data_IF_120486757875
#
_entry.id   IF_120486757875
#
_cell.length_a   1.000
_cell.length_b   1.000
_cell.length_c   1.000
_cell.angle_alpha   90.00
_cell.angle_beta   90.00
_cell.angle_gamma   90.00
#
_symmetry.space_group_name_H-M   'P 1'
#
loop_
_entity.id
_entity.type
_entity.pdbx_description
1 polymer ?
#
# COMPACT_ATOMS: atom_id res chain seq x y z
N UNK A 1 12.35 46.08 -11.15
CA UNK A 1 12.14 45.07 -11.96
C UNK A 1 12.00 43.74 -11.35
N UNK A 2 10.87 43.56 -10.92
CA UNK A 2 10.95 42.29 -10.06
C UNK A 2 10.72 40.80 -10.88
N UNK A 3 11.57 39.94 -10.85
CA UNK A 3 11.35 38.95 -11.83
C UNK A 3 10.58 38.05 -10.71
N UNK A 4 9.54 37.32 -11.04
CA UNK A 4 8.94 36.36 -10.71
C UNK A 4 9.51 35.14 -10.87
N UNK A 5 9.94 33.85 -10.45
CA UNK A 5 10.91 32.44 -11.06
C UNK A 5 9.45 31.79 -11.06
N UNK A 6 9.04 31.74 -12.72
CA UNK A 6 7.90 30.46 -13.08
C UNK A 6 8.38 29.19 -12.77
N UNK A 7 7.92 28.48 -11.87
CA UNK A 7 8.14 27.27 -11.52
C UNK A 7 7.10 26.57 -12.54
N UNK A 8 7.57 25.44 -13.49
CA UNK A 8 6.72 24.68 -14.44
C UNK A 8 6.25 23.83 -12.98
N UNK A 9 4.95 23.84 -12.96
CA UNK A 9 4.11 23.01 -12.05
C UNK A 9 4.17 22.08 -13.04
N UNK A 10 4.93 20.92 -12.75
CA UNK A 10 4.96 19.93 -13.38
C UNK A 10 4.09 19.00 -12.43
N UNK A 11 3.05 18.43 -13.80
CA UNK A 11 1.63 17.58 -13.19
C UNK A 11 1.95 16.48 -12.93
N UNK A 12 3.13 16.12 -11.94
CA UNK A 12 3.69 15.21 -11.55
C UNK A 12 2.42 14.16 -11.06
N UNK A 13 2.11 12.91 -11.61
CA UNK A 13 1.71 11.57 -11.11
C UNK A 13 1.80 11.84 -9.49
N UNK A 14 0.84 11.56 -8.56
CA UNK A 14 0.88 11.52 -6.88
C UNK A 14 2.29 10.43 -7.11
N UNK A 15 2.89 10.51 -5.63
CA UNK A 15 4.15 9.38 -5.30
C UNK A 15 3.50 8.33 -5.13
N UNK A 16 3.63 7.12 -5.93
CA UNK A 16 2.75 6.27 -5.14
C UNK A 16 2.66 6.02 -3.74
N UNK A 17 1.89 5.34 -3.28
CA UNK A 17 1.84 5.32 -2.08
C UNK A 17 2.88 4.05 -1.74
N UNK A 18 3.02 3.36 -2.24
CA UNK A 18 3.94 1.74 -2.24
C UNK A 18 4.46 1.68 -3.63
N UNK A 19 5.28 0.49 -3.68
CA UNK A 19 5.90 0.30 -4.74
C UNK A 19 5.31 -1.12 -5.32
N UNK A 20 4.31 -1.59 -4.77
CA UNK A 20 3.56 -3.20 -4.77
C UNK A 20 3.52 -3.08 -6.69
N UNK A 21 4.10 -3.94 -7.09
CA UNK A 21 3.62 -4.66 -8.66
C UNK A 21 2.53 -4.59 -8.71
N UNK A 22 2.24 -5.13 -10.02
CA UNK A 22 1.12 -5.42 -10.29
C UNK A 22 0.67 -6.98 -9.71
N UNK A 23 1.20 -7.94 -9.79
CA UNK A 23 1.90 -9.55 -9.67
C UNK A 23 1.69 -9.66 -7.93
N UNK A 24 2.48 -8.68 -7.21
CA UNK A 24 1.87 -8.82 -5.88
C UNK A 24 1.03 -8.42 -5.21
N UNK A 25 0.10 -7.03 -5.81
CA UNK A 25 -0.87 -6.58 -5.76
C UNK A 25 -2.42 -7.72 -5.76
N UNK A 26 -2.17 -8.44 -6.74
CA UNK A 26 -3.34 -9.84 -6.79
C UNK A 26 -3.27 -10.53 -6.00
N UNK A 27 -1.88 -11.16 -5.43
CA UNK A 27 -1.08 -12.09 -4.56
C UNK A 27 -1.45 -12.14 -2.81
N UNK A 28 -0.46 -12.56 -2.57
CA UNK A 28 -0.24 -12.70 -0.99
C UNK A 28 0.24 -11.30 -0.74
N UNK A 29 1.14 -11.41 -0.84
CA UNK A 29 1.64 -9.61 -0.53
C UNK A 29 1.16 -8.46 -0.60
N UNK A 30 -0.26 -8.90 -1.46
CA UNK A 30 -1.06 -7.77 -1.40
C UNK A 30 -2.12 -7.72 -0.67
N UNK A 31 -2.50 -8.91 -0.64
CA UNK A 31 -3.09 -9.53 0.52
C UNK A 31 -3.05 -9.05 1.99
N UNK A 32 -1.70 -9.49 2.66
CA UNK A 32 -1.27 -9.33 3.76
C UNK A 32 -0.96 -7.23 4.00
N UNK A 33 -0.57 -7.12 2.86
CA UNK A 33 -0.09 -5.71 2.73
C UNK A 33 -2.04 -4.83 3.18
N UNK A 34 -2.74 -5.10 2.78
CA UNK A 34 -4.17 -4.98 3.02
C UNK A 34 -4.70 -5.13 3.92
N UNK A 35 -4.83 -6.33 4.52
CA UNK A 35 -4.90 -6.02 5.81
C UNK A 35 -4.02 -5.60 7.17
N UNK A 36 -2.94 -5.54 7.16
CA UNK A 36 -1.75 -4.59 8.17
C UNK A 36 -2.24 -3.24 8.05
N UNK A 37 -2.50 -2.72 6.82
CA UNK A 37 -3.09 -1.17 6.77
C UNK A 37 -4.50 -1.26 6.92
N UNK A 38 -5.80 -2.49 6.78
CA UNK A 38 -6.65 -1.61 7.68
C UNK A 38 -6.60 -2.46 9.28
N UNK A 39 -5.42 -3.14 10.03
CA UNK A 39 -5.48 -3.37 11.26
C UNK A 39 -4.58 -1.74 11.67
N UNK A 40 -3.83 -1.47 11.72
CA UNK A 40 -3.40 -0.10 11.45
C UNK A 40 -4.69 0.94 11.56
N UNK A 41 -5.28 1.15 10.47
CA UNK A 41 -6.58 2.01 10.75
C UNK A 41 -7.49 1.65 11.92
N UNK A 42 -7.43 0.53 12.66
CA UNK A 42 -8.33 0.27 13.60
C UNK A 42 -9.32 -0.22 12.96
N UNK A 43 -9.53 -0.87 12.27
CA UNK A 43 -10.52 -1.72 11.85
C UNK A 43 -10.46 -3.16 12.40
N UNK A 44 -11.61 -3.87 12.17
CA UNK A 44 -11.48 -5.72 12.84
C UNK A 44 -10.96 -6.38 11.40
N UNK A 45 -10.42 -7.28 11.24
CA UNK A 45 -9.57 -8.18 10.36
C UNK A 45 -10.74 -8.84 9.57
N UNK A 46 -12.26 -9.05 10.24
CA UNK A 46 -13.30 -9.80 9.54
C UNK A 46 -14.09 -9.18 8.87
N UNK A 47 -13.62 -7.77 8.82
CA UNK A 47 -14.52 -6.71 8.03
C UNK A 47 -14.17 -6.54 7.01
N UNK A 48 -12.40 -6.88 6.53
CA UNK A 48 -11.58 -6.37 5.13
C UNK A 48 -12.35 -7.04 3.87
N UNK A 49 -12.74 -8.19 3.70
CA UNK A 49 -13.54 -8.87 3.02
C UNK A 49 -15.12 -8.29 2.70
N UNK A 50 -15.33 -7.47 3.13
CA UNK A 50 -17.17 -6.82 3.58
C UNK A 50 -17.04 -5.59 2.47
N UNK A 51 -18.08 -5.86 1.71
CA UNK A 51 -18.53 -4.69 0.41
C UNK A 51 -18.22 -3.18 1.03
N UNK A 52 -18.05 -3.10 1.87
CA UNK A 52 -18.28 -1.43 2.43
C UNK A 52 -17.06 -1.32 3.31
N UNK A 53 -16.19 -1.94 3.30
CA UNK A 53 -14.79 -1.25 3.99
C UNK A 53 -14.12 -0.48 3.12
N UNK A 54 -13.72 0.60 3.28
CA UNK A 54 -13.10 1.97 3.62
C UNK A 54 -11.75 1.15 2.83
N UNK A 55 -11.45 0.97 1.99
CA UNK A 55 -10.36 1.05 1.69
C UNK A 55 -8.82 1.64 1.92
N UNK A 56 -8.06 1.29 2.99
CA UNK A 56 -7.32 1.93 3.44
C UNK A 56 -5.52 1.44 2.62
N UNK A 57 -5.24 2.12 1.42
CA UNK A 57 -4.43 2.00 0.49
C UNK A 57 -3.41 1.49 1.89
N UNK A 58 -2.16 0.49 1.37
CA UNK A 58 -1.10 -0.04 1.93
C UNK A 58 -0.10 1.05 1.86
N UNK A 59 0.79 1.77 2.67
CA UNK A 59 1.80 2.19 3.00
C UNK A 59 3.01 1.50 2.44
N UNK A 60 4.30 1.53 1.87
CA UNK A 60 5.56 1.05 2.27
C UNK A 60 5.81 0.28 2.84
N UNK A 61 5.84 0.61 4.41
CA UNK A 61 5.79 -0.04 5.64
C UNK A 61 5.27 -1.41 5.58
N UNK A 62 3.65 -1.14 5.16
CA UNK A 62 2.64 -2.45 4.96
C UNK A 62 3.68 -3.74 4.38
N UNK A 63 4.06 -2.92 2.70
CA UNK A 63 4.39 -3.73 2.03
C UNK A 63 5.87 -4.60 1.85
N UNK A 64 6.06 -3.89 2.61
CA UNK A 64 7.95 -4.87 2.91
C UNK A 64 7.41 -5.67 4.32
N UNK A 65 6.73 -5.43 5.41
CA UNK A 65 6.58 -6.62 6.40
C UNK A 65 5.51 -7.50 5.46
N UNK A 66 4.56 -7.10 4.73
CA UNK A 66 3.93 -8.56 3.95
C UNK A 66 4.38 -8.66 3.47
N UNK A 67 5.91 -8.53 2.54
CA UNK A 67 7.00 -9.59 1.65
C UNK A 67 7.72 -10.44 2.60
N UNK A 68 8.33 -9.72 3.80
CA UNK A 68 8.77 -10.46 5.02
C UNK A 68 8.24 -11.80 5.42
N UNK A 69 6.52 -11.57 5.69
CA UNK A 69 5.73 -12.35 6.72
C UNK A 69 5.50 -13.46 5.16
N UNK A 70 5.62 -13.22 3.91
CA UNK A 70 5.35 -14.28 2.91
C UNK A 70 6.17 -14.90 2.61
N UNK A 71 7.75 -14.39 2.45
CA UNK A 71 8.73 -15.11 2.46
C UNK A 71 8.98 -16.20 3.57
N UNK A 72 8.62 -15.68 4.75
CA UNK A 72 8.66 -17.22 6.10
C UNK A 72 7.50 -18.02 5.92
N UNK A 73 6.41 -17.40 5.44
CA UNK A 73 5.46 -18.00 4.98
C UNK A 73 5.42 -19.66 3.99
N UNK A 74 6.31 -19.30 3.03
CA UNK A 74 6.83 -19.70 1.64
C UNK A 74 8.11 -20.52 2.34
N UNK A 75 8.84 -20.74 3.49
CA UNK A 75 10.13 -21.61 3.95
C UNK A 75 9.72 -22.29 4.74
N UNK A 76 7.97 -22.41 5.06
CA UNK A 76 7.96 -22.87 6.63
C UNK A 76 6.51 -24.28 5.87
N UNK A 77 6.59 -23.81 4.36
CA UNK A 77 5.83 -25.13 3.62
C UNK A 77 6.25 -26.53 3.14
#
# INVERSE_FOLDING_TARGET
>A
MTETPDRPSRGGRPPAANDLTEAEAFGPVGYIARSLAHLRAGHPIAELDAPHVLYVAPTQADVNNARHMNQHLKENQ
#
